data_IF_312206836697
#
_entry.id   IF_312206836697
#
_cell.length_a   1.000
_cell.length_b   1.000
_cell.length_c   1.000
_cell.angle_alpha   90.00
_cell.angle_beta   90.00
_cell.angle_gamma   90.00
#
_symmetry.space_group_name_H-M   'P 1'
#
loop_
_entity.id
_entity.type
_entity.pdbx_description
1 polymer ?
#
# COMPACT_ATOMS: atom_id res chain seq x y z
N UNK A 1 -36.16 -7.61 11.03
CA UNK A 1 -34.82 -6.99 10.15
C UNK A 1 -33.63 -7.79 9.77
N UNK A 2 -33.10 -7.66 10.27
CA UNK A 2 -31.13 -8.39 10.52
C UNK A 2 -31.27 -9.94 10.01
N UNK A 3 -32.28 -11.33 9.96
CA UNK A 3 -32.92 -12.18 8.90
C UNK A 3 -33.03 -11.68 7.73
N UNK A 4 -33.59 -11.02 7.12
CA UNK A 4 -33.87 -10.42 6.10
C UNK A 4 -32.36 -10.06 5.13
N UNK A 5 -31.74 -9.59 5.83
CA UNK A 5 -30.34 -9.10 5.58
C UNK A 5 -29.28 -10.03 5.14
N UNK A 6 -29.86 -11.45 6.07
CA UNK A 6 -29.27 -12.58 5.22
C UNK A 6 -29.70 -13.36 4.29
N UNK A 7 -30.41 -13.02 3.82
CA UNK A 7 -30.90 -13.92 2.83
C UNK A 7 -30.40 -13.55 1.19
N UNK A 8 -29.96 -14.16 0.58
CA UNK A 8 -29.61 -13.82 -0.52
C UNK A 8 -28.19 -13.51 -0.92
N UNK A 9 -28.11 -11.79 -1.42
CA UNK A 9 -26.22 -12.18 -1.86
C UNK A 9 -26.28 -11.15 0.16
N UNK A 10 -25.45 -11.61 0.42
CA UNK A 10 -24.90 -10.76 1.92
C UNK A 10 -23.84 -9.74 1.30
N UNK A 11 -24.15 -8.36 1.79
CA UNK A 11 -23.23 -7.41 1.85
C UNK A 11 -22.32 -7.24 3.37
N UNK A 12 -20.76 -7.23 2.52
CA UNK A 12 -19.96 -6.67 3.57
C UNK A 12 -20.28 -5.31 4.15
N UNK A 13 -19.61 -5.30 5.11
CA UNK A 13 -19.48 -3.88 5.69
C UNK A 13 -18.39 -3.47 6.53
N UNK A 14 -17.41 -4.41 6.66
CA UNK A 14 -16.28 -4.43 7.22
C UNK A 14 -15.42 -3.40 5.79
N UNK A 15 -14.84 -2.30 6.76
CA UNK A 15 -13.57 -1.39 6.54
C UNK A 15 -12.71 -2.70 5.23
N UNK A 16 -12.82 -2.12 3.71
CA UNK A 16 -11.30 -2.73 3.26
C UNK A 16 -10.81 -1.76 3.09
N UNK A 17 -9.70 -1.67 3.35
CA UNK A 17 -8.51 -0.75 2.98
C UNK A 17 -8.14 -0.83 1.69
N UNK A 18 -7.88 0.07 1.17
CA UNK A 18 -7.42 0.29 -0.35
C UNK A 18 -6.21 0.28 -0.14
N UNK A 19 -4.91 -0.62 -1.22
CA UNK A 19 -3.77 -0.84 -1.25
C UNK A 19 -3.52 -0.72 -2.79
N UNK A 20 -2.71 0.21 -3.52
CA UNK A 20 -2.27 0.11 -4.54
C UNK A 20 -0.82 -0.75 -5.07
N UNK A 21 -1.16 -2.19 -5.01
CA UNK A 21 -0.08 -2.79 -5.64
C UNK A 21 1.06 -2.37 -6.37
N UNK A 22 0.65 -1.38 -7.36
CA UNK A 22 0.79 -0.69 -8.85
C UNK A 22 1.87 -0.03 -8.57
N UNK A 23 1.42 0.48 -7.29
CA UNK A 23 2.42 2.26 -6.90
C UNK A 23 3.26 1.50 -5.78
N UNK A 24 3.43 0.06 -5.74
CA UNK A 24 4.18 0.01 -4.09
C UNK A 24 5.38 -1.06 -4.35
N UNK A 25 6.55 -0.40 -3.41
CA UNK A 25 7.62 -1.29 -3.73
C UNK A 25 8.68 -0.55 -4.84
N UNK A 26 9.49 -1.87 -5.58
CA UNK A 26 9.86 -1.95 -6.84
C UNK A 26 9.28 -2.01 -7.74
N UNK A 27 9.12 -1.28 -8.61
CA UNK A 27 8.48 -0.98 -10.12
C UNK A 27 9.54 -0.63 -10.98
N UNK A 28 9.31 -1.23 -12.16
CA UNK A 28 10.62 -0.89 -13.00
C UNK A 28 10.68 0.16 -14.11
N UNK A 29 9.76 1.32 -13.65
CA UNK A 29 9.26 2.84 -14.22
C UNK A 29 9.76 3.77 -12.90
N UNK A 30 10.74 3.17 -11.80
CA UNK A 30 11.03 3.97 -11.48
C UNK A 30 12.48 3.90 -10.72
N UNK A 31 13.77 4.47 -10.63
CA UNK A 31 14.81 4.35 -10.31
C UNK A 31 15.22 3.61 -8.95
N UNK A 32 15.81 2.87 -8.61
CA UNK A 32 16.16 2.19 -7.78
C UNK A 32 17.10 2.90 -6.67
N UNK A 33 17.58 3.79 -6.75
CA UNK A 33 18.57 4.40 -6.04
C UNK A 33 17.21 5.85 -5.45
N UNK A 34 16.22 6.19 -6.28
CA UNK A 34 15.27 7.12 -5.54
C UNK A 34 14.31 6.63 -4.60
N UNK A 35 13.89 5.16 -5.05
CA UNK A 35 12.91 4.64 -4.36
C UNK A 35 13.48 4.06 -3.00
N UNK A 36 14.94 3.73 -2.62
CA UNK A 36 15.48 3.47 -1.69
C UNK A 36 16.01 4.72 -0.30
N UNK A 37 16.37 5.87 -1.24
CA UNK A 37 16.13 7.10 -0.40
C UNK A 37 14.90 7.14 -0.16
N UNK A 38 13.89 7.51 -0.61
CA UNK A 38 12.70 7.77 -0.22
C UNK A 38 12.09 6.91 0.67
N UNK A 39 11.97 5.96 0.84
CA UNK A 39 11.59 4.67 1.65
C UNK A 39 12.44 4.73 3.29
N UNK A 40 13.73 5.32 3.04
CA UNK A 40 14.68 4.79 3.99
C UNK A 40 14.43 6.22 4.97
N UNK A 41 14.37 5.93 6.17
CA UNK A 41 14.67 6.67 7.44
C UNK A 41 15.07 6.08 8.52
N UNK A 42 16.05 6.52 9.08
CA UNK A 42 16.45 7.74 8.80
C UNK A 42 17.22 8.04 7.57
N UNK A 43 17.28 9.20 6.44
CA UNK A 43 18.02 9.50 5.35
C UNK A 43 20.09 8.80 5.79
N UNK A 44 20.32 7.88 5.21
CA UNK A 44 22.06 7.96 5.47
C UNK A 44 22.33 9.18 5.31
N UNK A 45 23.86 9.69 6.02
CA UNK A 45 24.23 10.85 5.60
C UNK A 45 25.10 10.82 4.36
N UNK A 46 25.20 12.13 3.91
CA UNK A 46 25.87 11.96 2.81
C UNK A 46 27.50 11.45 3.06
N UNK A 47 28.33 9.91 2.47
CA UNK A 47 29.51 9.82 2.51
C UNK A 47 30.33 10.89 2.00
N UNK A 48 31.20 11.47 2.92
CA UNK A 48 32.37 11.97 2.43
C UNK A 48 33.85 11.49 1.99
N UNK A 49 33.60 11.66 0.75
CA UNK A 49 34.64 11.38 -0.42
C UNK A 49 35.18 12.21 -0.90
#
# INVERSE_FOLDING_TARGET
VDAALRLGRQTAWGYQPVSDASREYVRNNETLEELEASARFPRSPPTRT
#
